data_IF_772429453327
#
_entry.id   IF_772429453327
#
_cell.length_a   1.000
_cell.length_b   1.000
_cell.length_c   1.000
_cell.angle_alpha   90.00
_cell.angle_beta   90.00
_cell.angle_gamma   90.00
#
_symmetry.space_group_name_H-M   'P 1'
#
loop_
_entity.id
_entity.type
_entity.pdbx_description
1 polymer ?
#
# COMPACT_ATOMS: atom_id res chain seq x y z
N UNK A 1 3.51 -45.83 -20.86
CA UNK A 1 3.85 -45.69 -19.82
C UNK A 1 4.61 -44.40 -19.66
N UNK A 2 3.90 -42.88 -19.29
CA UNK A 2 3.06 -42.05 -17.92
C UNK A 2 4.37 -41.67 -17.57
N UNK A 3 4.29 -39.74 -17.50
CA UNK A 3 4.70 -38.77 -16.70
C UNK A 3 3.89 -38.70 -15.54
N UNK A 4 3.54 -37.57 -14.58
CA UNK A 4 4.58 -36.91 -15.28
C UNK A 4 5.35 -35.74 -13.12
N UNK A 5 5.55 -34.57 -13.77
CA UNK A 5 5.61 -33.47 -13.07
C UNK A 5 6.21 -33.01 -11.97
N UNK A 6 6.71 -32.26 -12.15
CA UNK A 6 7.08 -30.73 -10.98
C UNK A 6 7.72 -29.38 -10.98
N UNK A 7 7.06 -28.53 -11.51
CA UNK A 7 6.88 -27.47 -12.14
C UNK A 7 7.73 -26.24 -11.15
N UNK A 8 9.09 -25.23 -11.63
CA UNK A 8 9.18 -24.63 -11.13
C UNK A 8 8.30 -23.57 -10.38
N UNK A 9 8.79 -22.77 -9.24
CA UNK A 9 7.51 -22.09 -8.76
C UNK A 9 8.21 -21.08 -8.81
N UNK A 10 7.83 -19.92 -9.97
CA UNK A 10 8.36 -18.55 -9.90
C UNK A 10 8.08 -17.82 -8.90
N UNK A 11 8.59 -17.20 -7.87
CA UNK A 11 8.31 -16.54 -6.89
C UNK A 11 8.51 -15.22 -7.55
N UNK A 12 7.39 -14.73 -7.59
CA UNK A 12 7.06 -13.01 -7.72
C UNK A 12 7.96 -12.43 -6.46
N UNK A 13 9.11 -11.68 -6.77
CA UNK A 13 9.67 -10.87 -5.95
C UNK A 13 9.17 -9.78 -5.95
N UNK A 14 7.41 -9.57 -4.97
CA UNK A 14 6.81 -8.58 -4.50
C UNK A 14 8.10 -7.47 -4.12
N UNK A 15 7.75 -6.08 -4.36
CA UNK A 15 9.20 -5.33 -4.07
C UNK A 15 8.95 -5.16 -2.40
N UNK A 16 9.59 -5.77 -1.91
CA UNK A 16 10.23 -5.55 -0.26
C UNK A 16 10.20 -3.77 -0.05
N UNK A 17 9.08 -3.46 0.40
CA UNK A 17 9.67 -2.06 1.43
C UNK A 17 10.37 -2.74 2.88
N UNK A 18 11.72 -2.73 3.19
CA UNK A 18 12.04 -2.98 4.43
C UNK A 18 11.62 -2.66 5.38
N UNK A 19 10.95 -3.59 5.95
CA UNK A 19 9.95 -4.05 7.07
C UNK A 19 11.25 -3.99 8.65
N UNK A 20 12.27 -2.77 8.13
CA UNK A 20 13.56 -3.00 8.95
C UNK A 20 13.78 -1.62 9.85
N UNK A 21 12.57 -1.20 10.83
CA UNK A 21 12.49 -0.38 11.77
C UNK A 21 12.10 -1.17 13.01
N UNK A 22 12.22 -1.26 14.14
CA UNK A 22 12.28 -1.38 15.29
C UNK A 22 10.99 -0.58 15.76
N UNK A 23 9.48 -0.18 15.01
CA UNK A 23 8.53 0.28 15.53
C UNK A 23 7.81 -0.70 16.32
N UNK A 24 7.30 -0.36 17.60
CA UNK A 24 6.17 -0.87 18.24
C UNK A 24 4.84 -1.13 17.42
N UNK A 25 4.88 -2.12 16.01
CA UNK A 25 4.07 -1.93 15.45
C UNK A 25 2.53 -2.54 15.68
N UNK A 26 1.62 -1.55 15.63
CA UNK A 26 0.41 -2.05 15.99
C UNK A 26 -0.21 -3.84 15.93
N UNK A 27 0.61 -4.40 14.43
CA UNK A 27 0.45 -5.56 13.56
C UNK A 27 0.75 -6.36 14.55
N UNK A 28 1.78 -6.26 16.10
CA UNK A 28 1.83 -6.94 16.91
C UNK A 28 0.80 -7.91 17.80
N UNK A 29 0.72 -6.97 18.09
CA UNK A 29 -1.19 -6.53 19.41
C UNK A 29 -2.56 -6.80 18.96
N UNK A 30 -2.87 -6.74 17.45
CA UNK A 30 -4.16 -6.78 16.75
C UNK A 30 -3.81 -7.79 15.66
N UNK A 31 -4.20 -9.26 16.00
CA UNK A 31 -4.10 -10.29 14.74
C UNK A 31 -4.94 -9.54 13.36
N UNK A 32 -4.52 -9.94 12.62
CA UNK A 32 -5.44 -9.66 11.00
C UNK A 32 -6.92 -10.57 11.30
N UNK A 33 -7.95 -10.34 11.10
CA UNK A 33 -9.19 -10.70 11.32
C UNK A 33 -9.11 -11.25 9.77
N UNK A 34 -9.67 -12.48 9.86
CA UNK A 34 -9.84 -13.49 8.94
C UNK A 34 -10.87 -13.54 7.96
N UNK A 35 -10.09 -13.22 6.50
CA UNK A 35 -10.62 -12.70 5.24
C UNK A 35 -10.83 -11.34 5.20
N UNK A 36 -9.56 -10.70 5.95
CA UNK A 36 -9.25 -9.06 5.17
C UNK A 36 -8.38 -9.67 4.38
N UNK A 37 -7.95 -8.62 3.34
CA UNK A 37 -7.36 -8.81 2.41
C UNK A 37 -6.62 -7.69 2.52
N UNK A 38 -7.09 -6.30 3.09
CA UNK A 38 -6.05 -4.99 2.99
C UNK A 38 -6.30 -4.54 4.26
N UNK A 39 -5.08 -4.04 5.65
CA UNK A 39 -4.80 -3.61 6.50
C UNK A 39 -4.86 -2.04 5.84
N UNK A 40 -5.82 -1.11 6.66
CA UNK A 40 -5.21 0.38 6.11
C UNK A 40 -5.04 0.93 7.67
N UNK A 41 -3.40 1.83 7.74
CA UNK A 41 -3.51 2.41 9.26
C UNK A 41 -3.25 3.80 8.91
N UNK A 42 -4.13 4.71 9.65
CA UNK A 42 -4.22 6.26 9.45
C UNK A 42 -3.56 6.60 10.99
N UNK A 43 -2.64 7.23 10.86
CA UNK A 43 -1.82 7.70 12.27
C UNK A 43 -1.84 9.52 12.04
N UNK A 44 -2.24 9.97 12.72
CA UNK A 44 -2.63 11.55 13.40
C UNK A 44 -1.61 12.05 14.77
N UNK A 45 -1.09 12.88 14.41
CA UNK A 45 -0.03 13.12 15.49
C UNK A 45 -1.15 13.81 16.79
N UNK A 46 -0.39 13.31 17.98
CA UNK A 46 -1.38 13.46 19.23
C UNK A 46 -0.54 14.39 19.85
N UNK A 47 -1.51 15.80 19.07
CA UNK A 47 -1.19 17.31 20.01
C UNK A 47 -1.74 17.21 21.29
N UNK A 48 -3.09 17.01 22.05
CA UNK A 48 -3.59 16.65 22.99
C UNK A 48 -2.43 16.47 24.10
N UNK A 49 -1.79 15.27 23.56
CA UNK A 49 -0.63 14.81 24.64
C UNK A 49 -0.17 16.11 25.20
N UNK A 50 1.02 16.79 24.25
CA UNK A 50 1.46 18.39 24.71
C UNK A 50 0.40 19.56 25.53
N UNK A 51 -0.59 19.61 25.02
CA UNK A 51 -1.59 20.86 25.28
C UNK A 51 -2.36 20.37 26.43
N UNK A 52 -2.22 20.63 27.61
CA UNK A 52 -3.43 20.08 28.44
C UNK A 52 -4.57 21.13 28.70
N UNK A 53 -5.73 20.93 28.92
CA UNK A 53 -7.08 21.23 28.65
C UNK A 53 -6.67 22.47 29.76
N UNK A 54 -7.75 23.43 29.31
CA UNK A 54 -7.49 25.03 30.37
C UNK A 54 -6.31 25.84 30.22
N UNK A 55 -5.28 25.46 29.65
CA UNK A 55 -4.07 26.11 29.42
C UNK A 55 -3.74 26.73 28.77
N UNK A 56 -3.09 28.25 28.94
CA UNK A 56 -3.04 29.37 28.04
C UNK A 56 -2.83 29.02 26.18
N UNK A 57 -2.20 28.25 25.99
CA UNK A 57 -2.29 27.37 24.71
C UNK A 57 -3.59 27.16 24.41
N UNK A 58 -4.26 26.00 24.97
CA UNK A 58 -5.40 25.60 24.69
C UNK A 58 -6.42 26.58 24.66
N UNK A 59 -6.46 28.03 25.47
CA UNK A 59 -7.48 29.03 25.23
C UNK A 59 -7.15 29.92 23.85
N UNK A 60 -5.76 29.69 23.79
CA UNK A 60 -5.57 30.83 22.52
C UNK A 60 -5.74 30.33 21.14
N UNK A 61 -5.72 28.41 21.30
CA UNK A 61 -6.07 27.43 20.33
C UNK A 61 -7.52 27.28 19.98
N UNK A 62 -8.30 27.63 21.31
CA UNK A 62 -9.73 27.38 21.19
C UNK A 62 -10.19 29.01 20.45
N UNK A 63 -9.61 29.92 20.69
CA UNK A 63 -10.28 31.23 20.41
C UNK A 63 -9.89 31.38 18.81
N UNK A 64 -8.83 30.57 18.12
CA UNK A 64 -8.37 30.83 16.97
C UNK A 64 -9.06 29.66 16.24
N UNK A 65 -9.23 28.67 16.60
CA UNK A 65 -10.32 27.17 16.07
C UNK A 65 -9.64 26.63 14.93
N UNK A 66 -9.12 27.37 14.34
CA UNK A 66 -8.29 26.78 13.22
C UNK A 66 -7.29 27.79 12.51
N UNK A 67 -6.51 27.00 11.43
CA UNK A 67 -5.25 27.83 10.94
C UNK A 67 -5.89 28.37 9.91
N UNK A 68 -5.63 29.97 9.19
CA UNK A 68 -6.40 30.55 8.55
C UNK A 68 -5.31 30.55 7.22
N UNK A 69 -5.69 29.71 6.29
CA UNK A 69 -4.68 29.98 4.90
C UNK A 69 -5.01 31.08 4.04
N UNK A 70 -3.89 32.34 3.86
CA UNK A 70 -4.42 33.14 3.07
C UNK A 70 -3.35 33.09 1.92
N UNK A 71 -3.48 33.44 0.43
CA UNK A 71 -2.98 33.25 -0.24
C UNK A 71 -1.20 33.38 -0.45
N UNK A 72 -0.63 34.45 0.60
CA UNK A 72 0.14 34.89 0.90
C UNK A 72 1.06 34.29 2.42
N UNK A 73 -0.05 33.91 3.19
CA UNK A 73 0.16 33.56 4.33
C UNK A 73 -0.56 32.96 5.10
N UNK A 74 -0.29 32.21 5.91
CA UNK A 74 -0.95 30.88 7.12
C UNK A 74 -0.90 31.67 8.39
N UNK A 75 -2.37 31.74 9.06
CA UNK A 75 -2.23 32.27 10.47
C UNK A 75 -2.46 30.68 11.17
N UNK A 76 -1.12 30.14 11.70
CA UNK A 76 -1.49 28.75 12.63
C UNK A 76 -2.35 28.65 13.71
N UNK A 77 -3.06 28.07 14.16
CA UNK A 77 -3.72 27.69 15.11
C UNK A 77 -2.67 27.66 16.62
N UNK A 78 -2.16 26.54 16.35
CA UNK A 78 -0.46 26.71 17.78
C UNK A 78 0.40 27.39 17.27
N UNK A 79 1.55 27.64 18.20
CA UNK A 79 2.91 28.09 17.42
C UNK A 79 3.46 27.10 16.42
N UNK A 80 4.53 27.95 15.82
CA UNK A 80 4.83 27.39 14.84
C UNK A 80 6.06 25.69 15.22
N UNK A 81 6.47 26.37 16.30
CA UNK A 81 7.68 25.42 16.87
C UNK A 81 7.29 23.97 17.57
N UNK A 82 5.59 24.09 17.73
CA UNK A 82 5.20 22.95 18.41
C UNK A 82 4.77 21.83 17.30
N UNK A 83 3.82 22.88 16.28
CA UNK A 83 3.69 22.02 15.09
C UNK A 83 5.05 21.60 14.53
N UNK A 84 5.92 21.92 13.96
CA UNK A 84 7.01 21.57 13.46
C UNK A 84 7.76 20.46 14.24
N UNK A 85 8.12 20.90 15.44
CA UNK A 85 9.28 19.81 16.49
C UNK A 85 8.30 19.33 16.70
N UNK A 86 7.44 19.15 17.49
CA UNK A 86 6.66 18.07 17.66
C UNK A 86 6.03 17.02 17.49
N UNK A 87 4.56 17.74 16.81
CA UNK A 87 3.61 17.18 15.88
C UNK A 87 4.26 16.83 14.60
N UNK A 88 4.72 17.46 13.98
CA UNK A 88 5.29 17.00 12.47
C UNK A 88 5.65 15.51 12.53
N UNK A 89 5.13 14.61 11.91
CA UNK A 89 5.24 13.35 10.86
C UNK A 89 6.51 13.05 10.48
N UNK A 90 7.62 14.10 10.33
CA UNK A 90 8.66 14.36 9.76
C UNK A 90 9.52 13.01 9.59
N UNK A 91 9.76 12.81 8.32
CA UNK A 91 10.67 11.62 7.88
C UNK A 91 12.00 11.28 9.08
N UNK A 92 12.22 9.89 9.76
CA UNK A 92 13.14 9.36 10.62
C UNK A 92 13.08 9.52 11.92
N UNK A 93 11.82 10.66 12.18
CA UNK A 93 11.84 10.62 13.97
C UNK A 93 10.91 9.81 14.43
N UNK A 94 10.69 9.47 15.26
CA UNK A 94 9.34 8.55 16.28
C UNK A 94 8.58 9.69 16.88
N UNK A 95 7.64 9.66 16.82
CA UNK A 95 6.72 10.34 16.90
C UNK A 95 5.08 9.61 17.44
N UNK A 96 4.89 10.53 18.34
CA UNK A 96 3.38 9.71 19.41
C UNK A 96 2.17 10.19 18.97
N UNK A 97 1.59 9.08 18.35
CA UNK A 97 0.41 9.32 17.45
C UNK A 97 -0.82 9.15 17.62
N UNK A 98 -2.07 9.38 17.55
CA UNK A 98 -3.36 8.52 17.84
C UNK A 98 -3.47 7.47 16.58
N UNK A 99 -3.63 6.35 16.32
CA UNK A 99 -3.74 5.48 15.37
C UNK A 99 -5.29 5.36 15.26
N UNK A 100 -5.70 5.00 14.02
CA UNK A 100 -6.67 3.75 13.78
C UNK A 100 -6.17 3.43 12.46
N UNK A 101 -6.64 1.46 12.43
CA UNK A 101 -6.26 0.66 11.68
C UNK A 101 -7.91 0.11 11.33
N UNK A 102 -7.69 -0.10 10.08
CA UNK A 102 -9.21 -0.95 9.68
C UNK A 102 -8.53 -2.11 8.63
N UNK A 103 -9.43 -3.11 9.19
CA UNK A 103 -9.10 -4.32 8.67
C UNK A 103 -10.17 -4.29 7.08
N UNK A 104 -9.88 -4.53 5.56
CA UNK A 104 -10.97 -4.54 5.14
C UNK A 104 -10.74 -5.45 4.09
N UNK A 105 -11.90 -6.23 3.01
CA UNK A 105 -12.13 -7.26 2.42
C UNK A 105 -11.66 -6.70 0.77
N UNK A 106 -11.75 -7.45 0.02
CA UNK A 106 -11.77 -7.12 -1.13
C UNK A 106 -12.28 -5.78 -2.15
N UNK A 107 -13.73 -5.74 -1.14
CA UNK A 107 -15.26 -4.19 -1.81
C UNK A 107 -14.77 -3.25 -1.37
N UNK A 108 -13.74 -3.41 0.18
CA UNK A 108 -13.64 -2.21 0.86
C UNK A 108 -14.46 -2.44 2.00
N UNK A 109 -15.15 -3.49 2.45
CA UNK A 109 -15.98 -3.46 3.68
C UNK A 109 -15.07 -3.78 4.59
N UNK A 110 -15.29 -3.12 5.63
CA UNK A 110 -14.55 -2.76 7.33
C UNK A 110 -14.82 -3.94 7.77
N UNK A 111 -14.01 -4.74 8.07
CA UNK A 111 -14.24 -6.28 8.87
C UNK A 111 -13.51 -5.78 10.28
N UNK A 112 -12.70 -4.86 10.51
CA UNK A 112 -12.23 -4.71 11.61
C UNK A 112 -11.75 -3.23 11.81
N UNK A 113 -11.98 -2.52 13.00
CA UNK A 113 -11.02 -1.39 13.69
C UNK A 113 -10.64 -1.52 15.01
N UNK A 114 -9.01 -0.87 14.86
CA UNK A 114 -8.47 -0.84 16.27
C UNK A 114 -8.40 0.62 16.46
N UNK A 115 -8.33 1.34 17.51
CA UNK A 115 -8.15 2.99 17.82
C UNK A 115 -7.39 3.06 19.04
N UNK A 116 -6.18 3.59 18.87
CA UNK A 116 -5.56 3.57 19.90
C UNK A 116 -4.04 4.68 19.99
N UNK A 117 -3.50 4.98 21.22
CA UNK A 117 -2.25 5.98 21.18
C UNK A 117 -1.13 4.83 20.40
N UNK A 118 -0.57 4.89 19.60
CA UNK A 118 0.86 4.70 18.97
C UNK A 118 1.76 5.50 19.09
N UNK A 119 3.22 4.60 18.41
CA UNK A 119 4.32 5.52 18.15
C UNK A 119 4.72 4.87 17.41
N UNK A 120 4.70 5.96 16.07
CA UNK A 120 5.28 5.38 14.72
C UNK A 120 6.98 6.22 14.06
N UNK A 121 7.70 5.58 13.33
CA UNK A 121 8.45 6.55 12.82
C UNK A 121 8.53 6.67 11.08
N UNK A 122 8.32 8.22 10.36
CA UNK A 122 8.20 7.94 9.08
C UNK A 122 8.90 7.46 8.24
N UNK A 123 8.90 6.67 6.97
CA UNK A 123 10.11 6.41 6.62
C UNK A 123 10.50 7.41 5.22
N UNK A 124 8.99 8.31 5.09
CA UNK A 124 9.77 9.27 4.21
C UNK A 124 8.52 10.38 3.90
N UNK A 125 9.03 11.68 3.40
CA UNK A 125 7.97 12.57 2.98
C UNK A 125 7.70 12.86 1.67
N UNK A 126 6.37 11.96 1.13
CA UNK A 126 6.11 12.13 -0.23
C UNK A 126 5.37 12.92 -0.67
N UNK A 127 5.33 13.32 -1.72
CA UNK A 127 4.41 14.53 -2.46
C UNK A 127 3.52 13.84 -3.15
N UNK A 128 2.41 14.53 -3.79
CA UNK A 128 1.63 14.01 -4.75
C UNK A 128 1.75 13.49 -5.91
N UNK A 129 2.87 14.36 -6.62
CA UNK A 129 3.23 14.06 -8.01
C UNK A 129 4.42 13.11 -8.08
N UNK A 130 5.00 12.76 -7.21
CA UNK A 130 5.65 11.32 -6.69
C UNK A 130 5.01 10.34 -6.74
N UNK A 131 3.98 10.45 -6.20
CA UNK A 131 3.19 9.26 -5.59
C UNK A 131 2.04 8.75 -6.45
N UNK A 132 2.19 9.57 -7.11
CA UNK A 132 1.04 9.59 -8.55
C UNK A 132 2.36 9.19 -9.86
N UNK A 133 3.43 9.28 -9.77
CA UNK A 133 4.58 8.85 -10.74
C UNK A 133 4.88 7.29 -10.44
N UNK A 134 4.84 7.37 -9.00
CA UNK A 134 4.88 5.38 -8.53
C UNK A 134 3.98 4.44 -9.32
N UNK A 135 2.63 5.04 -8.73
CA UNK A 135 1.39 4.71 -8.81
C UNK A 135 1.20 3.94 -10.92
N UNK A 136 1.53 5.25 -11.68
CA UNK A 136 1.47 4.86 -13.14
C UNK A 136 2.48 3.87 -13.54
N UNK A 137 4.31 4.01 -13.09
CA UNK A 137 4.81 3.48 -13.71
C UNK A 137 4.54 2.05 -13.16
N UNK A 138 4.06 1.83 -11.65
CA UNK A 138 3.79 0.13 -11.38
C UNK A 138 2.26 -0.30 -12.23
N UNK A 139 1.45 0.63 -12.65
CA UNK A 139 0.15 -0.16 -13.35
C UNK A 139 1.01 -0.06 -15.23
N UNK A 140 2.04 0.76 -15.39
CA UNK A 140 2.54 0.24 -16.99
C UNK A 140 3.39 -0.72 -16.82
N UNK A 141 4.04 -1.32 -15.97
CA UNK A 141 4.65 -2.72 -15.55
C UNK A 141 3.60 -3.30 -15.83
N UNK A 142 2.75 -3.55 -15.48
CA UNK A 142 1.90 -4.44 -14.84
C UNK A 142 1.07 -4.92 -16.70
N UNK A 143 1.11 -3.69 -17.14
CA UNK A 143 0.28 -4.38 -18.81
C UNK A 143 1.45 -4.69 -19.78
N UNK A 144 2.68 -4.20 -19.24
CA UNK A 144 3.90 -4.87 -19.96
C UNK A 144 3.63 -6.43 -19.70
N UNK A 145 4.01 -6.84 -18.70
CA UNK A 145 3.65 -8.21 -18.37
C UNK A 145 2.79 -9.26 -18.61
N UNK A 146 1.34 -8.47 -18.44
CA UNK A 146 0.72 -8.98 -18.70
C UNK A 146 0.39 -9.29 -20.79
N UNK A 147 1.19 -8.11 -21.01
CA UNK A 147 1.34 -8.44 -22.88
C UNK A 147 1.83 -8.94 -23.60
N UNK A 148 3.57 -9.47 -22.49
CA UNK A 148 4.09 -10.57 -22.81
C UNK A 148 3.59 -12.27 -22.89
N UNK A 149 3.01 -12.25 -21.50
CA UNK A 149 2.19 -13.70 -20.87
C UNK A 149 1.25 -13.98 -21.93
N UNK A 150 0.63 -12.87 -22.71
CA UNK A 150 -0.43 -13.33 -23.67
C UNK A 150 0.06 -13.63 -25.36
N UNK A 151 1.68 -13.33 -25.41
CA UNK A 151 1.81 -13.53 -26.98
C UNK A 151 2.83 -15.19 -26.68
N UNK A 152 2.10 -16.09 -27.02
CA UNK A 152 2.32 -16.65 -27.81
C UNK A 152 3.70 -17.47 -28.41
N UNK A 153 4.59 -17.92 -28.19
CA UNK A 153 5.77 -18.21 -29.13
C UNK A 153 5.42 -18.46 -30.05
N UNK A 154 6.03 -17.32 -31.31
CA UNK A 154 5.59 -18.22 -32.91
C UNK A 154 5.95 -19.64 -33.01
N UNK A 155 6.86 -20.03 -32.74
CA UNK A 155 7.40 -21.15 -32.46
C UNK A 155 6.34 -22.90 -31.77
N UNK A 156 5.03 -22.23 -31.26
CA UNK A 156 4.16 -23.02 -30.92
C UNK A 156 3.16 -23.11 -31.59
N UNK A 157 2.83 -22.43 -32.72
CA UNK A 157 2.06 -21.70 -33.73
C UNK A 157 2.23 -23.04 -34.73
N UNK A 158 3.44 -23.22 -35.12
CA UNK A 158 3.78 -24.04 -36.19
C UNK A 158 3.84 -25.67 -36.08
N UNK A 159 3.93 -25.63 -34.56
CA UNK A 159 3.86 -27.25 -34.06
C UNK A 159 2.42 -27.42 -34.06
N UNK A 160 1.52 -26.86 -33.52
CA UNK A 160 -0.01 -27.14 -33.57
C UNK A 160 -0.19 -27.24 -35.10
N UNK A 161 -0.14 -26.79 -36.23
CA UNK A 161 -0.63 -26.58 -37.30
C UNK A 161 -0.12 -27.62 -38.52
N UNK A 162 1.33 -28.86 -37.78
CA UNK A 162 1.71 -29.47 -38.72
C UNK A 162 0.97 -30.61 -37.20
N UNK A 163 0.56 -31.17 -36.45
CA UNK A 163 0.47 -31.62 -35.81
C UNK A 163 -1.33 -31.77 -36.16
N UNK A 164 -1.84 -31.18 -36.24
CA UNK A 164 -3.20 -31.05 -37.00
C UNK A 164 -3.16 -31.55 -38.79
N UNK A 165 -2.10 -30.85 -39.40
CA UNK A 165 -2.13 -31.81 -40.69
C UNK A 165 -1.79 -33.56 -40.49
N UNK A 166 -1.20 -33.70 -40.18
CA UNK A 166 -0.47 -35.33 -39.42
C UNK A 166 -2.27 -35.98 -39.28
N UNK A 167 -2.65 -35.36 -38.37
CA UNK A 167 -3.87 -35.80 -37.94
C UNK A 167 -4.83 -35.76 -39.25
N UNK A 168 -5.06 -34.86 -39.57
CA UNK A 168 -5.91 -34.70 -41.08
C UNK A 168 -5.40 -36.36 -42.00
N UNK A 169 -4.23 -36.00 -42.43
CA UNK A 169 -3.88 -36.94 -43.15
C UNK A 169 -3.77 -38.31 -43.11
N UNK A 170 -4.05 -38.23 -41.68
CA UNK A 170 -4.07 -40.08 -41.02
C UNK A 170 -5.35 -40.59 -41.21
N UNK A 171 -6.36 -39.45 -40.94
CA UNK A 171 -7.70 -39.95 -41.16
C UNK A 171 -8.33 -39.93 -42.47
N UNK A 172 -7.95 -39.31 -43.19
CA UNK A 172 -8.18 -39.32 -45.02
C UNK A 172 -7.34 -41.01 -44.89
N UNK A 173 -6.61 -41.52 -45.05
CA UNK A 173 -5.52 -42.90 -44.92
C UNK A 173 -6.77 -43.67 -44.39
N UNK A 174 -7.31 -43.49 -43.62
CA UNK A 174 -8.41 -44.56 -43.42
C UNK A 174 -9.78 -44.51 -43.71
N UNK A 175 -9.72 -43.85 -44.08
CA UNK A 175 -11.09 -43.97 -44.79
C UNK A 175 -10.75 -44.46 -46.62
N UNK A 176 -10.22 -45.09 -46.71
CA UNK A 176 -9.64 -45.22 -48.37
C UNK A 176 -9.36 -46.66 -47.98
#
# INVERSE_FOLDING_TARGET
PSSPSSSPSSSSSRPHFPSSSSSSSPSSHFPPTPGATWRVGVHIADVSHFISPDSPLDLEARRRATTFYLPHRAYPMLPPLLCEQLCSLGAGRTRATFSVTWDMDEQGTILGEWMGKSVIRSCGKLTYPVVQGMIDRAVAKGKEQRRMEGREHPTTRWMTRRERKEKEEKEEREKK
#
